data_IF_147806715632
#
_entry.id   IF_147806715632
#
_cell.length_a   1.000
_cell.length_b   1.000
_cell.length_c   1.000
_cell.angle_alpha   90.00
_cell.angle_beta   90.00
_cell.angle_gamma   90.00
#
_symmetry.space_group_name_H-M   'P 1'
#
loop_
_entity.id
_entity.type
_entity.pdbx_description
1 polymer ?
#
# COMPACT_ATOMS: atom_id res chain seq x y z
N UNK A 1 -24.54 -2.64 1.65
CA UNK A 1 -23.34 -3.69 1.76
C UNK A 1 -22.04 -3.30 1.77
N UNK A 2 -21.21 -3.01 2.31
CA UNK A 2 -19.65 -2.46 2.59
C UNK A 2 -19.30 -3.34 1.79
N UNK A 3 -18.11 -2.40 1.48
CA UNK A 3 -17.25 -3.00 0.60
C UNK A 3 -15.60 -2.72 1.66
N UNK A 4 -14.33 -2.96 0.86
CA UNK A 4 -13.35 -3.07 1.46
C UNK A 4 -13.19 -1.01 2.00
N UNK A 5 -13.19 -0.06 0.86
CA UNK A 5 -12.62 0.56 0.94
C UNK A 5 -13.76 1.85 1.53
N UNK A 6 -14.67 1.34 1.26
CA UNK A 6 -16.51 2.16 1.19
C UNK A 6 -17.34 1.99 2.20
N UNK A 7 -17.79 2.52 2.98
CA UNK A 7 -19.11 2.66 4.18
C UNK A 7 -20.15 2.08 3.15
N UNK A 8 -20.80 2.25 2.38
CA UNK A 8 -21.59 2.64 1.28
C UNK A 8 -21.58 2.22 -0.11
N UNK A 9 -22.53 1.51 -1.00
CA UNK A 9 -22.74 0.35 -2.23
C UNK A 9 -22.12 1.26 -3.23
N UNK A 10 -22.91 3.06 -2.83
CA UNK A 10 -22.27 3.63 -4.46
C UNK A 10 -20.92 4.56 -4.18
N UNK A 11 -19.65 3.93 -3.26
CA UNK A 11 -18.52 4.04 -3.08
C UNK A 11 -18.91 5.44 -3.09
N UNK A 12 -19.37 6.24 -2.60
CA UNK A 12 -19.19 7.88 -2.24
C UNK A 12 -18.89 8.17 -0.52
N UNK A 13 -18.92 7.08 0.13
CA UNK A 13 -18.24 7.75 1.61
C UNK A 13 -16.78 6.73 1.95
N UNK A 14 -16.10 6.84 2.03
CA UNK A 14 -14.74 6.21 2.50
C UNK A 14 -14.98 5.70 3.97
N UNK A 15 -13.85 4.75 4.45
CA UNK A 15 -14.43 4.44 5.95
C UNK A 15 -13.55 5.35 6.55
N UNK A 16 -13.72 6.14 7.26
CA UNK A 16 -12.85 6.68 8.20
C UNK A 16 -11.58 5.83 9.08
N UNK A 17 -12.05 4.74 8.94
CA UNK A 17 -11.36 3.60 9.95
C UNK A 17 -9.46 3.37 9.08
N UNK A 18 -10.06 3.38 7.46
CA UNK A 18 -8.92 3.19 6.96
C UNK A 18 -8.05 4.47 6.89
N UNK A 19 -8.71 5.73 7.07
CA UNK A 19 -7.51 7.19 7.07
C UNK A 19 -6.97 7.35 8.40
N UNK A 20 -7.84 6.79 9.58
CA UNK A 20 -7.42 6.89 10.88
C UNK A 20 -6.25 6.14 11.18
N UNK A 21 -7.44 4.77 12.29
CA UNK A 21 -7.07 3.91 13.26
C UNK A 21 -5.57 2.86 12.58
N UNK A 22 -6.50 2.25 11.09
CA UNK A 22 -6.13 1.74 10.31
C UNK A 22 -4.65 2.02 9.94
N UNK A 23 -4.75 3.17 9.11
CA UNK A 23 -3.34 4.14 8.50
C UNK A 23 -2.47 3.98 9.14
N UNK A 24 -2.69 4.02 10.88
CA UNK A 24 -1.61 4.33 11.57
C UNK A 24 -1.04 3.19 12.17
N UNK A 25 -2.14 2.16 12.17
CA UNK A 25 -1.66 0.64 12.38
C UNK A 25 -0.49 0.30 11.74
N UNK A 26 -0.74 0.43 10.08
CA UNK A 26 0.22 -0.20 9.44
C UNK A 26 1.63 0.48 9.27
N UNK A 27 1.45 2.01 9.52
CA UNK A 27 2.37 2.62 9.47
C UNK A 27 3.57 2.40 10.76
N UNK A 28 2.83 1.58 12.26
CA UNK A 28 3.81 1.39 12.89
C UNK A 28 4.30 0.24 12.61
N UNK A 29 3.70 -0.75 11.79
CA UNK A 29 4.32 -2.04 11.69
C UNK A 29 5.20 -1.76 10.53
N UNK A 30 5.28 -0.96 9.92
CA UNK A 30 6.22 -0.38 8.53
C UNK A 30 7.51 0.01 9.69
N UNK A 31 7.25 0.32 10.91
CA UNK A 31 8.78 1.18 11.21
C UNK A 31 9.32 0.26 12.45
N UNK A 32 8.42 -0.98 12.87
CA UNK A 32 8.88 -1.96 13.80
C UNK A 32 7.67 -3.45 13.20
N UNK A 33 8.46 -3.42 12.08
CA UNK A 33 8.21 -4.84 11.75
C UNK A 33 8.44 -6.10 12.49
N UNK A 34 7.46 -7.25 12.18
CA UNK A 34 7.23 -8.22 13.14
C UNK A 34 9.15 -9.11 13.14
N UNK A 35 9.35 -9.71 13.82
CA UNK A 35 10.91 -10.31 13.97
C UNK A 35 10.78 -11.12 12.96
N UNK A 36 11.56 -11.78 12.30
CA UNK A 36 11.79 -12.92 11.45
C UNK A 36 12.47 -14.57 12.25
N UNK A 37 12.04 -15.56 11.64
CA UNK A 37 11.75 -16.59 12.31
C UNK A 37 13.70 -17.42 11.37
N UNK A 38 14.13 -17.44 12.50
CA UNK A 38 15.45 -18.08 11.59
C UNK A 38 16.63 -17.06 11.01
N UNK A 39 17.25 -17.29 9.91
CA UNK A 39 17.80 -16.33 9.21
C UNK A 39 16.96 -15.33 8.00
N UNK A 40 16.58 -15.28 7.98
CA UNK A 40 15.58 -14.00 7.42
C UNK A 40 15.54 -12.87 8.08
N UNK A 41 15.67 -11.72 6.96
CA UNK A 41 15.42 -10.31 7.65
C UNK A 41 14.37 -10.05 7.32
N UNK A 42 13.54 -9.10 8.29
CA UNK A 42 12.33 -8.26 8.24
C UNK A 42 12.74 -6.87 8.36
N UNK A 43 13.39 -6.12 7.63
CA UNK A 43 13.78 -5.03 7.96
C UNK A 43 12.78 -3.83 8.40
N UNK A 44 12.92 -2.85 8.81
CA UNK A 44 11.93 -1.59 8.86
C UNK A 44 12.03 -0.87 7.21
N UNK A 45 10.48 -0.16 7.03
CA UNK A 45 10.53 0.08 5.92
C UNK A 45 11.30 1.78 6.02
N UNK A 46 12.19 1.73 5.10
CA UNK A 46 12.52 3.31 4.85
C UNK A 46 11.98 4.28 4.14
N UNK A 47 12.40 5.86 4.46
CA UNK A 47 11.55 6.58 3.88
C UNK A 47 12.11 6.48 1.79
N UNK A 48 13.23 5.73 1.81
CA UNK A 48 13.72 5.96 0.40
C UNK A 48 12.08 5.22 -0.31
N UNK A 49 12.49 3.66 0.37
CA UNK A 49 11.46 3.29 -0.15
C UNK A 49 9.86 3.58 -0.07
N UNK A 50 9.23 3.71 0.75
CA UNK A 50 8.54 4.47 0.66
C UNK A 50 7.79 5.44 -0.12
N UNK A 51 8.71 6.88 -0.67
CA UNK A 51 8.40 7.42 -1.35
C UNK A 51 9.09 6.70 -2.61
N UNK A 52 9.48 5.77 -3.07
CA UNK A 52 9.24 5.14 -4.49
C UNK A 52 7.99 4.47 -4.62
N UNK A 53 7.35 3.66 -3.94
CA UNK A 53 6.09 3.22 -4.08
C UNK A 53 5.07 4.27 -4.19
N UNK A 54 5.10 4.78 -3.26
CA UNK A 54 3.92 6.63 -2.86
C UNK A 54 3.93 7.04 -4.52
N UNK A 55 4.96 7.33 -5.36
CA UNK A 55 5.52 7.97 -6.35
C UNK A 55 4.78 7.04 -7.65
N UNK A 56 5.04 5.58 -7.46
CA UNK A 56 4.07 5.17 -8.39
C UNK A 56 2.94 5.10 -8.39
N UNK A 57 1.92 4.96 -6.85
CA UNK A 57 0.48 5.09 -7.15
C UNK A 57 0.50 6.30 -7.74
N UNK A 58 0.80 7.50 -7.30
CA UNK A 58 0.45 8.71 -7.65
C UNK A 58 0.46 8.57 -9.40
N UNK A 59 1.62 8.21 -9.64
CA UNK A 59 2.15 7.80 -10.99
C UNK A 59 0.67 7.08 -12.43
N UNK A 60 0.49 6.27 -11.75
CA UNK A 60 -0.73 4.70 -11.89
C UNK A 60 -1.99 6.00 -11.98
N UNK A 61 -2.08 6.75 -10.84
CA UNK A 61 -3.62 7.58 -10.64
C UNK A 61 -3.31 8.30 -11.76
N UNK A 62 -2.77 9.83 -12.36
CA UNK A 62 -2.21 10.23 -13.12
C UNK A 62 -2.80 9.51 -14.51
N UNK A 63 -2.40 8.12 -14.75
CA UNK A 63 -2.55 7.25 -15.75
C UNK A 63 -3.76 6.60 -15.85
N UNK A 64 -4.84 6.98 -14.82
CA UNK A 64 -6.06 6.74 -15.00
C UNK A 64 -6.91 7.42 -15.50
N UNK A 65 -6.51 8.31 -15.14
CA UNK A 65 -7.38 9.92 -15.80
C UNK A 65 -7.29 10.10 -17.32
N UNK A 66 -5.70 9.90 -17.35
CA UNK A 66 -5.40 10.10 -18.84
C UNK A 66 -6.08 9.13 -19.51
N UNK A 67 -6.06 8.03 -19.69
CA UNK A 67 -6.65 6.70 -20.32
C UNK A 67 -7.47 5.89 -19.87
N UNK A 68 -8.06 6.09 -18.85
CA UNK A 68 -8.68 5.26 -17.66
C UNK A 68 -8.72 4.16 -17.39
N UNK A 69 -9.61 3.66 -16.26
CA UNK A 69 -9.15 2.69 -15.09
C UNK A 69 -8.82 1.26 -16.01
N UNK A 70 -9.39 0.82 -17.01
CA UNK A 70 -9.33 -0.55 -17.45
C UNK A 70 -8.65 -0.51 -18.32
N UNK A 71 -7.83 0.30 -18.61
CA UNK A 71 -6.47 0.15 -19.74
C UNK A 71 -5.86 0.64 -18.71
N UNK A 72 -5.55 0.80 -17.64
CA UNK A 72 -4.43 0.86 -16.32
C UNK A 72 -4.51 -0.27 -15.86
N UNK A 73 -5.46 -1.19 -15.01
CA UNK A 73 -5.62 -2.09 -14.36
C UNK A 73 -4.58 -2.81 -14.14
N UNK A 74 -4.19 -3.61 -15.33
CA UNK A 74 -3.10 -4.21 -15.76
C UNK A 74 -1.61 -3.92 -14.86
N UNK A 75 -1.36 -2.56 -15.34
CA UNK A 75 -0.30 -1.58 -14.35
C UNK A 75 -0.45 -1.81 -12.77
N UNK A 76 -2.21 -1.44 -12.32
CA UNK A 76 -1.98 -1.74 -11.09
C UNK A 76 -1.58 -3.11 -9.83
N UNK A 77 -1.94 -4.04 -11.16
CA UNK A 77 -1.41 -5.40 -10.29
C UNK A 77 -0.07 -5.56 -10.22
N UNK A 78 0.67 -4.73 -11.66
CA UNK A 78 1.88 -5.07 -10.96
C UNK A 78 2.95 -4.06 -9.90
N UNK A 79 1.91 -3.26 -9.12
CA UNK A 79 2.32 -3.46 -7.70
C UNK A 79 2.90 -4.74 -6.62
N UNK A 80 2.00 -5.44 -7.13
CA UNK A 80 2.03 -6.83 -6.28
C UNK A 80 3.38 -7.34 -6.65
N UNK A 81 4.31 -6.84 -7.94
CA UNK A 81 5.43 -7.79 -8.57
C UNK A 81 6.18 -6.84 -7.60
N UNK A 82 6.41 -5.55 -8.19
CA UNK A 82 7.27 -4.70 -7.85
C UNK A 82 7.56 -5.06 -6.07
N UNK A 83 6.60 -5.22 -5.52
CA UNK A 83 6.32 -5.65 -4.07
C UNK A 83 7.16 -7.00 -3.88
N UNK A 84 6.68 -8.03 -4.69
CA UNK A 84 7.64 -9.17 -4.45
C UNK A 84 8.68 -9.03 -4.49
N UNK A 85 9.58 -7.99 -5.88
CA UNK A 85 10.90 -7.77 -6.21
C UNK A 85 11.91 -7.51 -4.77
N UNK A 86 10.97 -6.88 -4.09
CA UNK A 86 11.68 -5.99 -3.29
C UNK A 86 11.47 -6.84 -1.90
N UNK A 87 10.91 -7.93 -2.14
CA UNK A 87 10.73 -8.41 -0.70
C UNK A 87 10.49 -9.91 -1.05
N UNK A 88 11.85 -10.46 -1.54
CA UNK A 88 12.15 -12.18 -1.69
C UNK A 88 11.25 -13.05 -0.38
N UNK A 89 11.10 -14.24 -0.69
CA UNK A 89 10.95 -15.06 -0.06
C UNK A 89 12.00 -15.81 0.18
N UNK A 90 13.33 -15.37 -0.47
CA UNK A 90 14.73 -16.78 -0.42
C UNK A 90 15.39 -15.95 -0.67
N UNK A 91 16.55 -16.19 -0.15
CA UNK A 91 17.94 -15.70 -0.30
C UNK A 91 18.24 -14.46 -1.20
N UNK A 92 17.62 -13.41 -0.73
CA UNK A 92 17.68 -12.28 -1.55
C UNK A 92 17.47 -11.27 0.23
N UNK A 93 17.93 -9.75 -0.40
CA UNK A 93 18.01 -8.58 0.51
C UNK A 93 16.77 -8.25 0.66
N UNK A 94 15.97 -8.69 1.40
CA UNK A 94 14.48 -7.57 1.73
C UNK A 94 14.68 -6.19 1.61
N UNK A 95 13.98 -5.66 0.38
CA UNK A 95 14.32 -3.95 0.64
C UNK A 95 13.06 -3.63 1.58
N UNK A 96 11.75 -4.15 1.69
CA UNK A 96 10.83 -3.60 2.50
C UNK A 96 10.72 -4.93 3.48
N UNK A 97 9.76 -4.72 4.41
CA UNK A 97 9.13 -5.52 5.70
C UNK A 97 8.38 -6.27 4.66
N UNK A 98 8.10 -7.36 5.63
CA UNK A 98 6.37 -8.45 5.01
C UNK A 98 5.53 -7.70 4.99
N UNK A 99 5.26 -6.82 6.36
CA UNK A 99 4.13 -6.23 6.46
C UNK A 99 3.84 -5.15 5.53
N UNK A 100 4.90 -4.53 4.62
CA UNK A 100 4.35 -3.88 3.60
C UNK A 100 3.91 -4.78 2.07
N UNK A 101 4.91 -5.49 2.08
CA UNK A 101 4.03 -6.29 0.94
C UNK A 101 2.64 -6.84 1.47
N UNK A 102 2.41 -7.19 2.30
CA UNK A 102 1.05 -7.64 2.77
C UNK A 102 0.02 -6.74 2.59
N UNK A 103 0.52 -5.20 2.89
CA UNK A 103 -0.63 -4.13 2.50
C UNK A 103 -0.75 -3.86 1.92
N UNK A 104 0.64 -4.06 0.61
CA UNK A 104 0.00 -3.20 -0.66
C UNK A 104 -0.82 -4.80 -1.71
N UNK A 105 -0.52 -5.98 -1.55
CA UNK A 105 -0.95 -6.99 -1.89
C UNK A 105 -2.84 -7.26 -1.60
N UNK A 106 -2.90 -6.73 -0.37
CA UNK A 106 -4.25 -6.91 0.69
C UNK A 106 -5.13 -5.17 -0.29
N UNK A 107 -4.26 -4.48 -0.60
CA UNK A 107 -4.97 -2.97 -1.25
C UNK A 107 -5.11 -3.38 -2.64
N UNK A 108 -4.53 -4.09 -3.24
CA UNK A 108 -4.47 -3.98 -4.30
C UNK A 108 -5.42 -5.47 -5.08
N UNK A 109 -5.63 -6.27 -4.89
CA UNK A 109 -7.07 -7.38 -4.35
C UNK A 109 -8.11 -6.92 -4.54
N UNK A 110 -8.00 -5.59 -3.26
CA UNK A 110 -9.38 -5.10 -3.68
C UNK A 110 -9.77 -3.72 -4.51
N UNK A 111 -8.87 -3.65 -5.30
CA UNK A 111 -9.06 -2.27 -5.87
C UNK A 111 -9.79 -3.15 -7.99
N UNK A 112 -10.75 -2.65 -7.97
CA UNK A 112 -11.71 -3.48 -8.56
C UNK A 112 -12.34 -2.51 -9.80
N UNK A 113 -12.44 -1.27 -9.07
CA UNK A 113 -12.94 -0.02 -10.20
C UNK A 113 -11.89 1.33 -9.80
N UNK A 114 -12.63 2.04 -10.42
CA UNK A 114 -11.54 3.96 -10.51
C UNK A 114 -11.76 4.06 -8.99
N UNK A 115 -12.83 4.11 -8.42
CA UNK A 115 -13.51 4.32 -6.85
C UNK A 115 -12.34 4.03 -5.98
N UNK A 116 -12.45 2.27 -6.25
CA UNK A 116 -11.36 1.90 -4.98
C UNK A 116 -10.21 2.25 -5.44
N UNK A 117 -9.65 2.62 -6.50
CA UNK A 117 -7.96 2.93 -6.69
C UNK A 117 -8.02 4.25 -6.20
N UNK A 118 -9.25 5.71 -5.79
CA UNK A 118 -9.01 6.63 -5.17
C UNK A 118 -8.83 6.41 -4.04
N UNK A 119 -9.67 5.51 -3.17
CA UNK A 119 -9.72 5.23 -2.05
C UNK A 119 -8.28 4.33 -1.63
N UNK A 120 -7.23 3.46 -2.39
CA UNK A 120 -6.23 2.82 -2.17
C UNK A 120 -5.09 4.14 -1.81
N UNK A 121 -5.29 5.38 -2.77
CA UNK A 121 -4.05 6.41 -3.09
C UNK A 121 -4.54 7.31 -2.21
N UNK A 122 -5.67 7.59 -1.18
CA UNK A 122 -5.77 8.37 -0.14
C UNK A 122 -5.14 7.49 0.89
N UNK A 123 -5.75 6.61 1.50
CA UNK A 123 -5.15 5.43 2.49
C UNK A 123 -3.54 5.79 2.38
N UNK A 124 -3.09 5.61 1.47
CA UNK A 124 -1.44 5.15 1.07
C UNK A 124 -1.09 6.35 1.27
N UNK A 125 -1.71 8.00 1.36
CA UNK A 125 -1.63 8.93 1.58
C UNK A 125 -1.70 8.94 3.44
N UNK A 126 -2.87 8.99 3.58
CA UNK A 126 -2.81 8.74 5.61
C UNK A 126 -1.77 7.91 6.09
N UNK A 127 -1.41 6.73 5.41
CA UNK A 127 -0.31 5.91 6.07
C UNK A 127 1.74 7.19 5.59
N UNK A 128 1.53 7.14 5.23
CA UNK A 128 2.96 8.24 4.69
C UNK A 128 2.78 9.03 5.66
N UNK A 129 1.74 9.92 5.80
CA UNK A 129 1.46 10.73 7.17
C UNK A 129 1.90 10.33 8.42
N UNK A 130 1.02 9.46 8.68
CA UNK A 130 1.66 8.69 9.98
C UNK A 130 2.38 7.81 9.79
N UNK A 131 3.27 7.17 9.57
CA UNK A 131 4.92 6.94 9.00
C UNK A 131 5.79 7.77 9.56
N UNK A 132 5.27 9.37 8.89
CA UNK A 132 6.39 10.13 9.28
C UNK A 132 6.09 10.64 10.67
N UNK A 133 4.74 10.64 11.04
CA UNK A 133 4.04 11.47 12.47
C UNK A 133 4.87 10.34 13.30
N UNK A 134 5.02 8.90 13.21
CA UNK A 134 5.07 8.25 14.46
C UNK A 134 7.20 7.75 13.88
N UNK A 135 7.83 8.48 13.33
CA UNK A 135 9.03 8.60 13.43
C UNK A 135 9.90 7.74 12.42
N UNK A 136 9.48 7.58 11.32
CA UNK A 136 9.71 6.52 10.09
C UNK A 136 10.62 7.27 9.42
N UNK A 137 11.62 6.64 8.76
CA UNK A 137 12.96 7.35 8.33
C UNK A 137 13.21 6.60 7.22
#
# INVERSE_FOLDING_TARGET
MENYFYGDDKKTILKESLLTQQAKDWAKKFIQPSRPTGYDRNPPLSTAQLRKFYGEVKALETKIEAKGFEQIKPLIKMLKSKAAYSCPTRGGNKKIPDEFKIFLDEMVDHIEDKQDYKAFAITFEAVVGYFYGEGGR
#
